data_IF_515420187048
#
_entry.id   IF_515420187048
#
_cell.length_a   1.000
_cell.length_b   1.000
_cell.length_c   1.000
_cell.angle_alpha   90.00
_cell.angle_beta   90.00
_cell.angle_gamma   90.00
#
_symmetry.space_group_name_H-M   'P 1'
#
loop_
_entity.id
_entity.type
_entity.pdbx_description
1 polymer ?
#
# COMPACT_ATOMS: atom_id res chain seq x y z
N UNK A 1 -2.46 -62.88 -27.62
CA UNK A 1 -1.71 -63.52 -28.05
C UNK A 1 -1.27 -62.72 -28.99
N UNK A 2 0.36 -61.84 -28.31
CA UNK A 2 1.16 -61.20 -29.08
C UNK A 2 0.48 -59.18 -30.26
N UNK A 3 1.63 -59.18 -29.68
CA UNK A 3 3.56 -58.75 -29.37
C UNK A 3 3.50 -56.97 -29.92
N UNK A 4 4.27 -56.40 -28.21
CA UNK A 4 5.11 -55.65 -28.28
C UNK A 4 5.75 -54.82 -29.50
N UNK A 5 5.43 -53.67 -29.73
CA UNK A 5 6.85 -52.52 -30.08
C UNK A 5 6.71 -51.43 -29.37
N UNK A 6 8.13 -50.94 -28.56
CA UNK A 6 8.13 -49.93 -27.79
C UNK A 6 9.09 -48.94 -28.77
N UNK A 7 9.00 -47.71 -28.79
CA UNK A 7 9.89 -47.11 -28.85
C UNK A 7 9.99 -45.78 -28.00
N UNK A 8 11.05 -45.92 -27.40
CA UNK A 8 11.38 -44.70 -26.45
C UNK A 8 11.90 -43.46 -27.48
N UNK A 9 11.68 -42.67 -27.41
CA UNK A 9 12.92 -41.17 -27.71
C UNK A 9 12.69 -39.75 -27.14
N UNK A 10 13.26 -38.96 -26.68
CA UNK A 10 13.86 -38.46 -25.07
C UNK A 10 13.54 -36.68 -25.22
N UNK A 11 13.39 -36.62 -23.45
CA UNK A 11 12.88 -35.21 -23.24
C UNK A 11 13.90 -33.79 -23.63
N UNK A 12 13.66 -32.61 -24.64
CA UNK A 12 14.79 -31.78 -24.73
C UNK A 12 14.70 -31.24 -23.08
N UNK A 13 15.58 -31.01 -22.54
CA UNK A 13 16.02 -30.14 -21.27
C UNK A 13 15.97 -28.35 -21.93
N UNK A 14 15.83 -27.20 -21.40
CA UNK A 14 16.04 -26.08 -21.48
C UNK A 14 14.87 -25.39 -22.69
N UNK A 15 14.09 -24.75 -22.34
CA UNK A 15 13.65 -23.68 -23.07
C UNK A 15 14.93 -22.26 -23.16
N UNK A 16 15.70 -22.20 -24.31
CA UNK A 16 16.40 -20.82 -24.36
C UNK A 16 15.27 -19.54 -25.05
N UNK A 17 15.37 -18.73 -23.90
CA UNK A 17 14.54 -17.62 -24.78
C UNK A 17 15.40 -16.73 -25.39
N UNK A 18 14.93 -16.79 -26.54
CA UNK A 18 15.53 -15.93 -28.29
C UNK A 18 14.75 -14.74 -28.05
N UNK A 19 15.42 -13.78 -27.43
CA UNK A 19 14.64 -12.17 -27.31
C UNK A 19 15.40 -11.72 -28.41
N UNK A 20 14.26 -11.66 -29.85
CA UNK A 20 14.59 -11.02 -30.95
C UNK A 20 14.46 -9.59 -30.66
N UNK A 21 15.85 -8.88 -30.58
CA UNK A 21 15.84 -7.55 -31.11
C UNK A 21 16.13 -6.88 -32.42
N UNK A 22 14.91 -6.04 -32.38
CA UNK A 22 15.56 -5.31 -34.03
C UNK A 22 16.48 -4.43 -33.82
N UNK A 23 17.18 -3.96 -34.49
CA UNK A 23 18.66 -3.37 -34.60
C UNK A 23 17.96 -2.30 -36.19
N UNK A 24 18.30 -0.66 -35.55
CA UNK A 24 18.52 0.53 -36.37
C UNK A 24 17.43 1.19 -36.73
N UNK A 25 17.62 2.36 -36.29
CA UNK A 25 17.29 3.59 -36.97
C UNK A 25 17.84 5.13 -36.06
N UNK A 26 18.22 5.34 -36.76
CA UNK A 26 19.10 6.73 -36.24
C UNK A 26 18.60 8.05 -35.65
N UNK A 27 19.59 8.85 -34.75
CA UNK A 27 18.99 9.96 -33.57
C UNK A 27 19.08 11.06 -34.30
N UNK A 28 17.93 12.06 -33.71
CA UNK A 28 17.25 13.23 -34.27
C UNK A 28 18.29 14.47 -34.32
N UNK A 29 18.49 15.03 -35.39
CA UNK A 29 19.20 16.44 -35.24
C UNK A 29 18.91 17.54 -34.23
N UNK A 30 19.50 18.35 -33.61
CA UNK A 30 19.20 19.29 -32.64
C UNK A 30 19.39 20.42 -33.96
N UNK A 31 18.51 21.33 -33.73
CA UNK A 31 18.19 22.91 -34.00
C UNK A 31 18.19 23.93 -33.05
N UNK A 32 19.24 24.66 -32.89
CA UNK A 32 19.45 25.56 -31.50
C UNK A 32 18.99 26.82 -31.89
N UNK A 33 17.68 26.83 -30.83
CA UNK A 33 16.78 28.11 -31.03
C UNK A 33 16.99 29.10 -29.95
N UNK A 34 17.79 30.25 -30.02
CA UNK A 34 17.64 31.37 -29.02
C UNK A 34 16.41 31.53 -28.66
N UNK A 35 16.54 32.19 -27.39
CA UNK A 35 15.73 33.31 -27.07
C UNK A 35 16.45 34.54 -26.03
N UNK A 36 16.50 35.20 -26.40
CA UNK A 36 16.75 36.87 -26.01
C UNK A 36 16.51 37.23 -24.42
N UNK A 37 17.24 37.31 -23.83
CA UNK A 37 17.39 38.17 -22.50
C UNK A 37 16.67 39.46 -22.42
N UNK A 38 15.42 39.53 -21.63
CA UNK A 38 15.43 40.51 -20.75
C UNK A 38 15.02 40.67 -19.44
N UNK A 39 15.92 41.60 -18.79
CA UNK A 39 16.02 41.28 -17.50
C UNK A 39 14.72 42.52 -16.73
N UNK A 40 14.47 42.26 -15.44
CA UNK A 40 13.63 43.30 -15.03
C UNK A 40 13.84 42.64 -13.07
N UNK A 41 15.17 43.76 -12.50
CA UNK A 41 14.95 43.93 -11.19
C UNK A 41 14.44 44.21 -10.27
N UNK A 42 13.66 43.76 -9.44
CA UNK A 42 13.11 44.34 -8.22
C UNK A 42 13.72 44.17 -6.82
N UNK A 43 14.38 45.07 -6.06
CA UNK A 43 15.19 44.80 -5.38
C UNK A 43 13.90 45.20 -3.94
N UNK A 44 13.75 44.11 -3.40
CA UNK A 44 12.75 44.21 -1.98
C UNK A 44 13.98 44.15 -0.86
N UNK A 45 13.98 45.30 0.11
CA UNK A 45 14.57 45.41 1.53
C UNK A 45 14.03 45.43 2.54
N UNK A 46 14.42 44.55 3.59
CA UNK A 46 13.41 44.47 5.09
C UNK A 46 14.24 45.03 5.42
N UNK A 47 14.02 46.07 7.10
CA UNK A 47 14.78 46.58 7.88
C UNK A 47 14.69 45.98 9.07
N UNK A 48 15.65 46.14 9.58
CA UNK A 48 16.29 44.90 10.72
C UNK A 48 15.40 46.10 11.98
N UNK A 49 14.62 44.89 12.95
CA UNK A 49 14.01 45.28 14.43
C UNK A 49 15.12 43.81 15.13
N UNK A 50 15.86 44.93 16.42
CA UNK A 50 16.64 44.88 17.03
C UNK A 50 15.95 44.02 18.04
N UNK A 51 16.59 42.66 19.01
CA UNK A 51 15.80 41.24 19.95
C UNK A 51 16.49 41.51 21.04
N UNK A 52 15.65 42.55 22.35
CA UNK A 52 16.03 42.74 23.55
C UNK A 52 16.89 41.16 24.31
N UNK A 53 18.38 41.25 24.51
CA UNK A 53 18.98 40.43 25.70
C UNK A 53 18.17 40.20 26.90
N UNK A 54 17.77 38.91 27.40
CA UNK A 54 17.21 39.15 28.97
C UNK A 54 18.49 37.78 29.22
N UNK A 55 19.80 38.32 30.40
CA UNK A 55 20.37 37.43 30.97
C UNK A 55 19.68 37.04 31.78
N UNK A 56 20.21 35.39 31.74
CA UNK A 56 19.66 34.63 33.05
C UNK A 56 21.09 33.79 33.76
N UNK A 57 21.21 34.03 34.68
CA UNK A 57 23.07 34.12 35.70
C UNK A 57 22.79 32.52 35.81
N UNK A 58 23.68 31.37 35.35
CA UNK A 58 23.62 30.44 36.07
C UNK A 58 25.19 30.18 36.38
N UNK A 59 25.49 29.72 38.07
CA UNK A 59 26.50 29.92 38.47
C UNK A 59 27.32 28.42 37.53
N UNK A 60 28.63 28.11 38.09
CA UNK A 60 29.44 26.86 37.63
C UNK A 60 29.65 25.80 38.25
N UNK A 61 29.31 24.70 37.87
CA UNK A 61 29.39 23.89 39.18
C UNK A 61 28.85 21.95 37.95
N UNK A 62 30.44 21.47 37.62
CA UNK A 62 30.53 19.66 37.24
C UNK A 62 30.06 19.61 35.81
N UNK A 63 31.10 19.68 35.54
CA UNK A 63 31.15 18.68 34.02
C UNK A 63 32.20 17.64 34.53
N UNK A 64 31.04 16.29 34.31
CA UNK A 64 31.98 15.44 34.21
C UNK A 64 32.67 15.00 32.93
N UNK A 65 33.58 14.43 32.77
CA UNK A 65 34.43 14.63 31.72
C UNK A 65 33.62 12.81 31.00
N UNK A 66 32.57 13.38 30.07
CA UNK A 66 32.04 12.09 29.04
C UNK A 66 33.29 12.68 27.77
N UNK A 67 34.10 11.03 28.12
CA UNK A 67 34.87 10.98 26.70
C UNK A 67 34.38 10.77 25.75
N UNK A 68 34.11 11.89 24.64
CA UNK A 68 33.42 12.01 23.38
C UNK A 68 34.75 11.17 22.46
N UNK A 69 34.57 10.26 22.61
CA UNK A 69 35.16 8.97 21.41
C UNK A 69 34.84 9.68 20.31
N UNK A 70 34.93 10.95 19.41
CA UNK A 70 35.05 11.23 18.01
C UNK A 70 35.43 10.58 17.30
N UNK A 71 35.26 9.10 17.15
CA UNK A 71 35.43 8.08 16.00
C UNK A 71 35.70 8.84 14.54
N UNK A 72 36.62 8.99 14.31
CA UNK A 72 36.55 9.22 12.57
C UNK A 72 35.57 8.69 11.83
N UNK A 73 34.43 8.80 11.62
CA UNK A 73 33.60 7.86 10.62
C UNK A 73 34.27 7.82 9.03
N UNK A 74 34.82 7.08 8.81
CA UNK A 74 35.89 6.35 7.70
C UNK A 74 34.41 5.76 6.90
N UNK A 75 33.61 6.00 5.82
CA UNK A 75 32.85 4.95 5.41
C UNK A 75 33.56 4.36 4.44
N UNK A 76 32.88 3.01 4.73
CA UNK A 76 33.68 1.93 4.15
C UNK A 76 33.94 1.42 3.24
N UNK A 77 34.26 1.61 1.80
CA UNK A 77 33.26 1.30 0.42
C UNK A 77 33.76 -0.83 0.48
N UNK A 78 32.40 -1.07 -0.02
CA UNK A 78 31.86 -2.36 -0.19
C UNK A 78 31.77 -3.33 -1.30
N UNK A 79 32.28 -4.38 -1.40
CA UNK A 79 32.30 -5.29 -2.23
C UNK A 79 30.58 -5.61 -2.30
N UNK A 80 30.44 -5.95 -3.59
CA UNK A 80 29.16 -6.24 -3.47
C UNK A 80 28.73 -7.64 -2.80
N UNK A 81 29.59 -8.40 -2.66
CA UNK A 81 29.61 -9.85 -1.40
C UNK A 81 29.21 -9.05 -0.14
N UNK A 82 30.15 -8.34 0.27
CA UNK A 82 29.88 -7.92 1.77
C UNK A 82 29.00 -7.26 1.73
N UNK A 83 28.35 -6.65 1.05
CA UNK A 83 27.29 -5.57 0.73
C UNK A 83 25.88 -6.85 1.22
N UNK A 84 25.84 -7.52 0.64
CA UNK A 84 24.93 -8.65 0.26
C UNK A 84 24.50 -9.32 1.96
N UNK A 85 26.37 -9.73 2.09
CA UNK A 85 26.25 -10.46 3.72
C UNK A 85 26.01 -9.37 4.58
N UNK A 86 26.15 -8.03 4.56
CA UNK A 86 25.68 -6.79 5.79
C UNK A 86 23.86 -6.73 5.20
N UNK A 87 23.58 -7.19 4.47
CA UNK A 87 22.34 -6.74 3.93
C UNK A 87 21.49 -8.25 4.91
N UNK A 88 22.00 -9.50 4.91
CA UNK A 88 21.23 -11.14 4.95
C UNK A 88 21.52 -10.33 6.83
N UNK A 89 22.58 -10.57 7.23
CA UNK A 89 22.52 -10.39 8.89
C UNK A 89 21.90 -9.46 9.28
N UNK A 90 21.75 -8.29 8.88
CA UNK A 90 20.71 -6.82 9.12
C UNK A 90 19.74 -7.21 9.14
N UNK A 91 18.90 -8.56 8.16
CA UNK A 91 17.55 -8.71 8.35
C UNK A 91 17.51 -9.67 9.37
N UNK A 92 18.17 -10.35 9.70
CA UNK A 92 18.38 -11.76 10.62
C UNK A 92 17.93 -11.13 12.09
N UNK A 93 18.78 -9.77 12.03
CA UNK A 93 18.24 -9.03 13.44
C UNK A 93 17.19 -8.28 13.90
N UNK A 94 16.14 -8.46 12.83
CA UNK A 94 15.04 -7.66 12.97
C UNK A 94 14.24 -8.80 14.12
N UNK A 95 12.79 -8.13 14.49
CA UNK A 95 12.10 -8.79 15.62
C UNK A 95 10.91 -9.49 14.35
N UNK A 96 10.77 -10.76 13.62
CA UNK A 96 10.05 -11.34 12.50
C UNK A 96 8.66 -11.31 13.26
N UNK A 97 7.84 -9.81 13.37
CA UNK A 97 6.13 -9.97 13.83
C UNK A 97 5.91 -10.65 12.26
N UNK A 98 6.28 -9.98 11.22
CA UNK A 98 6.12 -10.44 9.67
C UNK A 98 7.34 -10.83 8.91
N UNK A 99 6.50 -12.09 8.16
CA UNK A 99 7.61 -12.76 7.89
C UNK A 99 7.62 -12.58 5.99
N UNK A 100 8.54 -12.41 5.73
CA UNK A 100 8.99 -12.15 3.87
C UNK A 100 9.43 -13.12 3.12
N UNK A 101 8.69 -13.58 2.56
CA UNK A 101 8.56 -15.23 1.92
C UNK A 101 9.59 -15.21 0.65
N UNK A 102 8.88 -14.41 -0.37
CA UNK A 102 9.29 -14.43 -2.04
C UNK A 102 8.73 -12.90 -2.66
N UNK A 103 10.03 -12.39 -2.82
CA UNK A 103 9.91 -11.21 -3.94
C UNK A 103 9.57 -11.63 -5.74
N UNK A 104 9.25 -10.93 -6.12
CA UNK A 104 9.44 -10.78 -7.99
C UNK A 104 10.04 -9.13 -8.43
N UNK A 105 10.41 -9.92 -9.39
CA UNK A 105 11.29 -8.46 -9.55
C UNK A 105 11.07 -8.15 -11.18
N UNK A 106 10.69 -7.30 -12.25
CA UNK A 106 10.73 -7.52 -13.64
C UNK A 106 12.38 -6.81 -14.00
N UNK A 107 13.04 -6.22 -12.74
CA UNK A 107 14.10 -5.91 -13.01
C UNK A 107 15.72 -6.64 -13.26
N UNK A 108 15.68 -7.50 -12.77
CA UNK A 108 16.24 -8.73 -12.72
C UNK A 108 15.43 -10.02 -13.33
N UNK A 109 13.87 -9.97 -13.53
CA UNK A 109 13.28 -11.12 -14.09
C UNK A 109 12.80 -12.26 -13.80
N UNK A 110 12.95 -12.51 -12.57
CA UNK A 110 12.65 -13.45 -11.31
C UNK A 110 12.16 -13.69 -10.01
N UNK A 111 11.69 -14.72 -9.35
CA UNK A 111 11.70 -14.26 -7.85
C UNK A 111 12.95 -14.94 -7.30
N UNK A 112 12.64 -13.79 -6.17
CA UNK A 112 13.68 -14.61 -4.89
C UNK A 112 13.30 -15.08 -3.34
N UNK A 113 13.84 -15.96 -2.93
CA UNK A 113 13.26 -16.39 -1.54
C UNK A 113 14.30 -15.83 -0.36
N UNK A 114 15.62 -14.76 -0.23
CA UNK A 114 16.54 -14.80 -0.10
C UNK A 114 16.14 -13.34 0.31
N UNK A 115 16.08 -12.85 1.47
CA UNK A 115 15.16 -11.65 2.06
C UNK A 115 16.20 -10.24 1.48
N UNK A 116 17.67 -10.85 1.72
CA UNK A 116 18.98 -9.61 1.16
C UNK A 116 18.79 -9.30 -0.05
N UNK A 117 18.20 -10.17 -1.08
CA UNK A 117 18.07 -9.73 -2.40
C UNK A 117 16.36 -9.22 -2.58
N UNK A 118 15.56 -9.00 -1.44
CA UNK A 118 14.38 -8.05 -1.31
C UNK A 118 14.56 -7.01 -1.57
N UNK A 119 15.46 -6.10 -2.45
CA UNK A 119 15.47 -5.13 -2.55
C UNK A 119 15.03 -4.59 -3.80
N UNK A 120 14.81 -2.79 -3.81
CA UNK A 120 14.47 -2.16 -5.27
C UNK A 120 15.53 -1.17 -5.39
N UNK A 121 15.69 -0.90 -6.74
CA UNK A 121 16.62 0.25 -7.38
C UNK A 121 16.84 1.55 -6.95
N UNK A 122 17.60 2.15 -6.13
CA UNK A 122 17.40 3.52 -5.62
C UNK A 122 16.94 4.38 -6.83
N UNK A 123 17.68 4.51 -7.58
CA UNK A 123 17.04 5.00 -8.84
C UNK A 123 15.46 4.64 -9.35
N UNK A 124 15.06 3.92 -8.94
CA UNK A 124 13.17 3.61 -9.41
C UNK A 124 12.88 5.40 -8.85
N UNK A 125 12.23 5.37 -9.84
CA UNK A 125 11.39 6.55 -9.61
C UNK A 125 10.16 6.48 -8.60
N UNK A 126 9.47 5.50 -8.31
CA UNK A 126 8.55 5.35 -7.36
C UNK A 126 9.29 5.70 -6.12
N UNK A 127 10.63 5.49 -5.81
CA UNK A 127 11.54 5.63 -4.64
C UNK A 127 12.02 6.57 -4.32
N UNK A 128 12.26 7.60 -5.10
CA UNK A 128 12.72 9.08 -4.92
C UNK A 128 11.92 10.44 -5.33
N UNK A 129 10.73 9.61 -6.15
CA UNK A 129 9.50 10.60 -6.80
C UNK A 129 8.05 10.59 -6.08
N UNK A 130 8.19 9.07 -5.59
CA UNK A 130 6.89 8.24 -4.91
C UNK A 130 5.76 8.22 -6.21
N UNK A 131 6.58 8.12 -7.62
CA UNK A 131 5.83 7.57 -9.33
C UNK A 131 5.64 6.41 -8.97
N UNK A 132 4.69 5.61 -8.28
CA UNK A 132 4.39 4.00 -8.47
C UNK A 132 3.14 4.28 -7.90
N UNK A 133 2.20 2.93 -8.53
CA UNK A 133 1.18 2.65 -7.46
C UNK A 133 0.80 1.08 -7.02
N UNK A 134 0.45 0.65 -6.22
CA UNK A 134 0.24 -0.74 -6.00
C UNK A 134 -1.31 -1.07 -5.66
N UNK A 135 -1.56 -2.42 -5.73
CA UNK A 135 -2.27 -3.31 -4.66
C UNK A 135 -1.58 -4.67 -3.66
N UNK A 136 -2.82 -4.95 -3.13
CA UNK A 136 -2.63 -5.76 -2.30
C UNK A 136 -3.79 -6.86 -2.38
N UNK A 137 -3.81 -8.40 -2.54
CA UNK A 137 -4.86 -9.09 -2.03
C UNK A 137 -4.55 -9.75 -1.49
N UNK A 138 -5.40 -10.40 -0.80
CA UNK A 138 -5.06 -11.37 0.41
C UNK A 138 -5.04 -13.09 0.43
N UNK A 139 -4.21 -13.47 0.97
CA UNK A 139 -4.05 -15.26 0.70
C UNK A 139 -4.91 -15.93 2.04
N UNK A 140 -5.72 -16.53 1.22
CA UNK A 140 -6.56 -17.21 2.68
C UNK A 140 -6.59 -19.04 1.99
N UNK A 141 -6.36 -19.90 2.93
CA UNK A 141 -6.22 -20.83 2.20
C UNK A 141 -5.86 -21.88 0.89
N UNK A 142 -4.81 -21.29 0.94
CA UNK A 142 -4.29 -21.69 -0.53
C UNK A 142 -4.55 -20.77 -1.94
N UNK A 143 -5.43 -19.65 -1.97
CA UNK A 143 -6.80 -19.05 -2.58
C UNK A 143 -5.72 -17.68 -2.72
N UNK A 144 -5.75 -16.96 -3.90
CA UNK A 144 -6.17 -15.24 -3.27
C UNK A 144 -7.14 -14.79 -4.00
N UNK A 145 -7.60 -14.06 -2.97
CA UNK A 145 -8.98 -13.42 -2.81
C UNK A 145 -9.00 -12.08 -3.70
N UNK A 146 -10.26 -12.25 -4.23
CA UNK A 146 -10.22 -10.63 -5.74
C UNK A 146 -9.16 -10.61 -6.50
N UNK A 147 -8.34 -11.58 -6.83
CA UNK A 147 -6.94 -10.88 -7.21
C UNK A 147 -7.45 -10.45 -8.75
N UNK A 148 -8.20 -10.97 -9.58
CA UNK A 148 -8.44 -10.37 -10.92
C UNK A 148 -8.64 -8.85 -10.72
N UNK A 149 -10.12 -8.50 -9.77
CA UNK A 149 -10.50 -7.01 -9.27
C UNK A 149 -9.43 -6.10 -9.08
N UNK A 150 -8.26 -6.86 -8.25
CA UNK A 150 -7.03 -5.84 -7.34
C UNK A 150 -6.58 -5.66 -8.49
N UNK A 151 -5.93 -6.40 -9.93
CA UNK A 151 -5.47 -6.04 -10.71
C UNK A 151 -6.01 -5.18 -11.73
N UNK A 152 -7.68 -4.96 -12.07
CA UNK A 152 -8.23 -4.17 -12.14
C UNK A 152 -7.53 -3.13 -12.17
N UNK A 153 -8.03 -2.65 -10.61
CA UNK A 153 -7.61 -1.75 -9.60
C UNK A 153 -6.04 -1.06 -10.14
N UNK A 154 -5.30 -2.03 -10.02
CA UNK A 154 -3.57 -1.83 -9.85
C UNK A 154 -3.66 -1.05 -11.40
N UNK A 155 -4.16 -1.64 -12.39
CA UNK A 155 -4.18 -1.27 -14.33
C UNK A 155 -4.80 0.34 -14.57
N UNK A 156 -6.08 0.58 -13.79
CA UNK A 156 -6.21 1.69 -13.38
C UNK A 156 -5.88 3.00 -12.74
N UNK A 157 -5.00 3.02 -11.56
CA UNK A 157 -4.36 3.91 -11.12
C UNK A 157 -3.36 3.94 -11.98
N UNK A 158 -2.75 2.81 -12.45
CA UNK A 158 -1.18 2.95 -13.76
C UNK A 158 -1.82 3.70 -14.36
N UNK A 159 -2.47 3.56 -15.13
CA UNK A 159 -3.19 4.98 -16.12
C UNK A 159 -3.61 6.06 -15.27
N UNK A 160 -4.02 6.65 -14.60
CA UNK A 160 -3.90 7.93 -13.97
C UNK A 160 -2.82 8.27 -13.65
N UNK A 161 -1.69 7.63 -13.17
CA UNK A 161 -0.45 8.09 -13.00
C UNK A 161 0.19 8.17 -14.37
N UNK A 162 -0.01 7.74 -15.39
CA UNK A 162 0.33 7.56 -16.67
C UNK A 162 1.91 6.55 -17.16
N UNK A 163 1.86 5.31 -15.65
CA UNK A 163 2.62 4.30 -15.91
C UNK A 163 2.20 3.20 -16.99
N UNK A 164 2.98 3.26 -17.87
CA UNK A 164 2.52 1.61 -18.75
C UNK A 164 3.13 0.62 -18.61
N UNK A 165 2.63 -0.33 -18.19
CA UNK A 165 2.92 -1.36 -17.72
C UNK A 165 3.89 -2.71 -18.42
N UNK A 166 4.83 -3.14 -17.76
CA UNK A 166 6.12 -4.16 -18.39
C UNK A 166 5.41 -4.88 -19.05
N UNK A 167 4.15 -5.73 -18.91
CA UNK A 167 3.34 -6.98 -19.11
C UNK A 167 1.95 -6.60 -19.13
N UNK A 168 0.99 -7.61 -19.79
CA UNK A 168 -0.15 -6.99 -19.94
C UNK A 168 -0.97 -7.85 -18.74
N UNK A 169 -2.15 -8.18 -18.46
CA UNK A 169 -3.33 -7.99 -17.86
C UNK A 169 -2.61 -9.83 -17.12
N UNK A 170 -2.90 -10.34 -17.93
CA UNK A 170 -2.83 -12.19 -17.90
C UNK A 170 -1.25 -12.63 -17.64
N UNK A 171 -0.38 -11.94 -17.81
CA UNK A 171 1.31 -12.15 -17.87
C UNK A 171 1.01 -11.58 -16.78
N UNK A 172 0.74 -10.68 -15.53
CA UNK A 172 0.79 -9.51 -14.38
C UNK A 172 0.28 -11.20 -13.45
N UNK A 173 -0.76 -11.37 -13.71
CA UNK A 173 -1.46 -12.41 -12.77
C UNK A 173 -0.96 -13.73 -12.98
N UNK A 174 -0.49 -14.14 -13.69
CA UNK A 174 0.50 -15.61 -13.77
C UNK A 174 1.84 -15.48 -12.98
N UNK A 175 2.41 -13.84 -12.47
CA UNK A 175 3.46 -13.82 -12.10
C UNK A 175 3.05 -13.61 -10.85
N UNK A 176 2.41 -12.98 -10.55
CA UNK A 176 1.92 -13.29 -9.13
C UNK A 176 1.41 -14.61 -8.52
N UNK A 177 0.75 -15.18 -9.37
CA UNK A 177 0.39 -16.42 -8.62
C UNK A 177 1.78 -17.15 -8.70
N UNK A 178 2.91 -17.24 -9.16
CA UNK A 178 3.97 -17.86 -9.11
C UNK A 178 4.77 -17.33 -8.20
N UNK A 179 4.47 -16.32 -7.97
CA UNK A 179 5.12 -15.47 -6.88
C UNK A 179 4.41 -16.16 -5.55
N UNK A 180 3.40 -16.27 -5.42
CA UNK A 180 2.54 -17.13 -4.03
C UNK A 180 2.78 -18.27 -3.88
N UNK A 181 3.53 -18.84 -5.40
CA UNK A 181 3.40 -20.68 -5.41
C UNK A 181 4.68 -20.87 -4.61
N UNK A 182 5.45 -19.81 -5.47
CA UNK A 182 6.79 -20.02 -5.02
C UNK A 182 7.10 -19.90 -3.32
N UNK A 183 6.58 -18.88 -2.60
CA UNK A 183 6.73 -18.68 -1.29
C UNK A 183 6.17 -19.62 -0.39
N UNK A 184 5.27 -20.66 -0.94
CA UNK A 184 4.51 -21.89 -0.41
C UNK A 184 3.79 -21.13 0.96
N UNK A 185 3.37 -19.69 0.66
CA UNK A 185 2.39 -19.39 2.05
C UNK A 185 0.83 -19.47 1.61
N UNK A 186 0.54 -20.23 2.36
CA UNK A 186 -1.20 -20.63 2.18
C UNK A 186 -2.36 -19.67 3.19
N UNK A 187 -1.60 -18.76 3.65
CA UNK A 187 -2.36 -17.82 5.01
C UNK A 187 -1.00 -16.16 4.45
N UNK A 188 -1.84 -15.08 4.01
CA UNK A 188 -0.86 -14.14 4.32
C UNK A 188 -1.20 -13.03 3.41
N UNK A 189 -0.48 -12.45 2.85
CA UNK A 189 -1.05 -11.17 1.63
C UNK A 189 0.29 -11.05 0.49
N UNK A 190 -0.34 -10.78 -0.54
CA UNK A 190 0.21 -10.43 -1.91
C UNK A 190 0.16 -9.09 -1.89
N UNK A 191 1.35 -8.59 -2.35
CA UNK A 191 1.76 -7.25 -1.75
C UNK A 191 2.51 -6.51 -3.83
N UNK A 192 1.86 -6.04 -4.31
CA UNK A 192 2.56 -5.49 -5.86
C UNK A 192 2.29 -4.30 -6.28
N UNK A 193 3.19 -3.71 -7.61
CA UNK A 193 3.43 -2.59 -7.51
C UNK A 193 4.20 -2.23 -9.04
N UNK A 194 3.64 -1.60 -9.53
CA UNK A 194 4.17 -0.85 -10.89
C UNK A 194 4.36 0.66 -10.32
N UNK A 195 5.67 0.50 -11.22
CA UNK A 195 6.34 1.89 -11.52
C UNK A 195 7.43 2.16 -12.70
N UNK A 196 7.21 3.43 -12.89
CA UNK A 196 8.00 4.02 -14.27
C UNK A 196 9.13 3.47 -14.19
N UNK A 197 9.65 2.78 -13.86
CA UNK A 197 11.08 1.95 -13.28
C UNK A 197 12.62 2.69 -13.02
N UNK A 198 14.11 2.36 -12.90
CA UNK A 198 14.89 2.94 -13.07
C UNK A 198 15.26 3.89 -14.06
N UNK A 199 15.97 4.82 -13.74
CA UNK A 199 16.17 5.85 -14.88
C UNK A 199 17.25 6.96 -14.33
N UNK A 200 16.91 8.38 -14.33
CA UNK A 200 17.53 9.58 -13.97
C UNK A 200 17.30 10.36 -12.86
N UNK A 201 17.54 10.74 -12.27
CA UNK A 201 16.90 11.87 -10.95
C UNK A 201 15.96 12.94 -11.43
N UNK A 202 15.60 12.54 -12.83
CA UNK A 202 14.91 13.91 -13.07
C UNK A 202 13.22 13.88 -12.46
N UNK A 203 12.21 14.65 -12.32
CA UNK A 203 11.21 14.61 -12.09
C UNK A 203 10.08 14.05 -13.05
N UNK A 204 10.52 14.40 -14.60
CA UNK A 204 10.00 13.49 -15.92
C UNK A 204 10.82 12.00 -15.42
N UNK A 205 9.81 11.02 -15.80
CA UNK A 205 10.13 9.69 -16.10
C UNK A 205 10.40 9.32 -17.63
N UNK A 206 11.14 10.20 -18.48
CA UNK A 206 10.95 10.50 -19.38
C UNK A 206 12.60 9.44 -19.76
N UNK A 207 13.57 9.69 -18.71
CA UNK A 207 15.08 9.00 -18.45
C UNK A 207 14.50 7.52 -17.64
N UNK A 208 13.24 6.62 -17.80
CA UNK A 208 13.43 5.45 -17.02
C UNK A 208 13.33 5.12 -18.83
N UNK A 209 14.21 4.25 -18.02
CA UNK A 209 14.38 2.57 -19.43
C UNK A 209 12.88 1.62 -19.74
N UNK A 210 12.38 1.33 -18.55
CA UNK A 210 11.31 0.14 -18.57
C UNK A 210 10.73 0.27 -17.25
N UNK A 211 8.91 0.32 -17.50
CA UNK A 211 8.60 0.28 -16.17
C UNK A 211 9.06 -0.84 -15.45
N UNK A 212 8.80 -1.11 -13.94
CA UNK A 212 8.93 -2.22 -13.28
C UNK A 212 7.57 -2.56 -12.84
N UNK A 213 7.50 -4.07 -12.31
CA UNK A 213 6.17 -5.04 -11.69
C UNK A 213 7.34 -5.33 -10.85
N UNK A 214 6.75 -4.69 -9.45
CA UNK A 214 7.22 -5.90 -8.36
C UNK A 214 6.46 -6.07 -7.25
N UNK A 215 6.66 -7.83 -6.75
CA UNK A 215 5.77 -8.29 -5.98
C UNK A 215 6.45 -9.16 -4.73
N UNK A 216 5.61 -8.52 -3.70
CA UNK A 216 6.47 -9.57 -2.19
C UNK A 216 5.38 -10.40 -1.65
N UNK A 217 5.77 -11.42 -1.13
CA UNK A 217 4.55 -12.22 -0.21
C UNK A 217 5.12 -12.40 1.21
N UNK A 218 4.00 -11.92 2.48
CA UNK A 218 4.19 -11.54 3.40
C UNK A 218 3.54 -12.31 4.07
N UNK A 219 3.90 -12.89 5.25
CA UNK A 219 3.00 -13.48 6.09
C UNK A 219 3.20 -13.13 7.71
N UNK A 220 1.90 -12.60 8.26
CA UNK A 220 1.81 -12.29 9.61
C UNK A 220 1.81 -13.65 10.64
N UNK A 221 2.31 -13.75 11.68
CA UNK A 221 2.70 -14.61 12.75
C UNK A 221 1.06 -14.59 13.79
N UNK A 222 0.76 -13.60 13.89
CA UNK A 222 -0.30 -13.13 14.65
C UNK A 222 -1.78 -13.06 14.54
N UNK A 223 -2.59 -14.21 14.88
CA UNK A 223 -3.60 -14.28 14.91
C UNK A 223 -4.11 -12.45 14.48
N UNK A 224 -5.28 -11.83 13.70
CA UNK A 224 -6.08 -10.99 14.07
C UNK A 224 -6.74 -10.88 14.77
N UNK A 225 -6.20 -9.23 16.00
CA UNK A 225 -7.47 -8.86 17.26
C UNK A 225 -8.19 -8.22 16.51
N UNK A 226 -9.47 -8.31 16.89
CA UNK A 226 -10.66 -7.45 16.63
C UNK A 226 -11.49 -6.79 17.66
N UNK A 227 -10.73 -6.56 18.82
CA UNK A 227 -11.18 -5.64 19.67
C UNK A 227 -11.53 -4.02 19.45
N UNK A 228 -12.21 -3.70 19.94
CA UNK A 228 -12.93 -2.48 19.70
C UNK A 228 -11.82 -1.44 19.98
N UNK A 229 -11.75 -0.54 18.75
CA UNK A 229 -10.44 0.48 18.74
C UNK A 229 -11.19 1.94 18.42
N UNK A 230 -10.32 2.63 19.26
CA UNK A 230 -10.61 3.98 19.27
C UNK A 230 -10.11 4.92 18.14
N UNK A 231 -10.63 5.88 17.37
CA UNK A 231 -10.58 6.90 16.13
C UNK A 231 -10.34 7.88 16.41
N UNK A 232 -9.60 8.89 15.51
CA UNK A 232 -9.59 10.58 15.95
C UNK A 232 -9.73 10.94 14.56
N UNK A 233 -10.43 12.38 14.66
CA UNK A 233 -10.44 13.11 13.60
C UNK A 233 -9.14 13.45 12.88
N UNK A 234 -8.50 13.48 12.08
CA UNK A 234 -7.71 14.15 11.32
C UNK A 234 -7.43 15.84 11.20
N UNK A 235 -5.98 15.88 11.81
CA UNK A 235 -5.73 17.09 11.39
C UNK A 235 -4.70 17.43 10.11
N UNK A 236 -4.42 16.19 9.90
CA UNK A 236 -3.77 16.10 8.74
C UNK A 236 -4.48 16.12 7.49
N UNK A 237 -4.15 16.76 6.48
CA UNK A 237 -5.01 17.00 5.29
C UNK A 237 -5.49 15.99 4.00
N UNK A 238 -6.47 15.57 3.54
CA UNK A 238 -6.55 14.55 2.90
C UNK A 238 -5.73 15.06 1.36
N UNK A 239 -5.35 13.75 0.51
CA UNK A 239 -5.24 13.91 -0.67
C UNK A 239 -6.67 14.45 -1.62
N UNK A 240 -5.86 15.26 -2.40
CA UNK A 240 -6.69 15.69 -3.33
C UNK A 240 -7.96 14.64 -3.89
N UNK A 241 -8.54 14.39 -4.29
CA UNK A 241 -9.47 13.74 -5.09
C UNK A 241 -8.58 12.79 -5.57
N UNK A 242 -8.21 13.36 -6.63
CA UNK A 242 -7.64 13.08 -8.22
C UNK A 242 -5.97 12.42 -7.40
N UNK A 243 -5.85 12.38 -6.71
CA UNK A 243 -4.85 11.09 -5.57
C UNK A 243 -5.39 10.24 -4.40
N UNK A 244 -6.42 10.74 -4.29
CA UNK A 244 -7.10 10.25 -3.22
C UNK A 244 -7.47 8.70 -3.77
N UNK A 245 -8.27 8.69 -4.76
CA UNK A 245 -8.91 7.52 -5.40
C UNK A 245 -7.71 6.52 -6.39
N UNK A 246 -6.66 7.27 -6.27
CA UNK A 246 -5.31 6.12 -7.14
C UNK A 246 -4.69 5.70 -6.23
N UNK A 247 -4.55 4.26 -5.91
CA UNK A 247 -4.03 3.51 -5.33
C UNK A 247 -2.36 3.66 -5.42
N UNK A 248 -2.07 4.57 -5.67
CA UNK A 248 -0.55 5.17 -5.24
C UNK A 248 0.69 4.68 -3.93
N UNK A 249 1.82 5.37 -4.41
CA UNK A 249 3.05 5.09 -3.29
C UNK A 249 3.28 6.17 -2.55
N UNK A 250 2.47 7.27 -2.67
CA UNK A 250 2.42 8.78 -2.23
C UNK A 250 1.95 8.75 -0.64
N UNK A 251 2.07 7.96 -0.12
CA UNK A 251 1.99 7.46 1.25
C UNK A 251 2.14 8.58 3.00
N UNK A 252 2.76 9.42 2.31
CA UNK A 252 3.40 10.60 3.41
C UNK A 252 1.86 11.25 4.46
N UNK A 253 0.95 11.68 3.74
CA UNK A 253 -0.37 11.80 4.62
C UNK A 253 -1.06 10.32 5.25
N UNK A 254 -0.79 9.65 4.78
CA UNK A 254 -1.30 7.89 5.21
C UNK A 254 -0.52 8.13 6.60
N UNK A 255 0.92 7.84 6.31
CA UNK A 255 1.94 7.95 7.52
C UNK A 255 1.72 8.75 8.74
N UNK A 256 1.28 9.94 8.44
CA UNK A 256 1.53 11.21 9.33
C UNK A 256 0.18 10.94 10.11
N UNK A 257 -0.84 10.66 9.33
CA UNK A 257 -2.23 10.30 9.93
C UNK A 257 -2.34 8.77 11.06
N UNK A 258 -1.37 7.67 10.56
CA UNK A 258 -1.41 6.67 11.50
C UNK A 258 -0.63 7.22 12.87
N UNK A 259 0.63 8.05 12.47
CA UNK A 259 1.12 8.65 13.36
C UNK A 259 0.16 9.56 14.52
N UNK A 260 -0.07 10.21 13.89
CA UNK A 260 -1.24 10.96 15.03
C UNK A 260 -2.32 10.31 15.64
N UNK A 261 -2.54 9.02 15.21
CA UNK A 261 -3.59 8.37 15.96
C UNK A 261 -2.86 7.65 17.18
N UNK A 262 -1.79 7.04 16.47
CA UNK A 262 -0.71 6.58 17.89
C UNK A 262 -0.86 7.43 19.12
N UNK A 263 -0.23 8.88 18.72
CA UNK A 263 0.41 9.69 19.30
C UNK A 263 -0.71 9.93 20.38
N UNK A 264 -1.88 9.93 19.92
CA UNK A 264 -3.87 10.08 20.66
C UNK A 264 -3.95 8.72 21.43
N UNK A 265 -3.11 7.76 21.40
CA UNK A 265 -3.50 6.32 21.74
C UNK A 265 -5.03 6.01 21.09
N UNK A 266 -5.03 6.10 20.18
CA UNK A 266 -5.81 5.72 18.95
C UNK A 266 -5.16 4.45 18.18
N UNK A 267 -6.03 3.82 17.59
CA UNK A 267 -5.21 3.21 16.32
C UNK A 267 -5.12 3.83 14.92
N UNK A 268 -5.92 5.11 14.99
CA UNK A 268 -5.78 5.59 13.07
C UNK A 268 -6.45 6.36 13.63
N UNK A 269 -6.27 7.88 12.38
CA UNK A 269 -7.57 8.86 12.53
C UNK A 269 -7.92 9.15 11.04
N UNK A 270 -9.31 9.49 11.11
CA UNK A 270 -10.37 9.32 9.67
C UNK A 270 -10.23 11.07 9.19
N UNK A 271 -9.94 11.03 8.08
CA UNK A 271 -9.90 12.13 7.07
C UNK A 271 -11.38 12.66 7.27
N UNK A 272 -11.44 13.79 6.72
CA UNK A 272 -12.89 15.08 5.95
C UNK A 272 -12.13 15.23 5.09
N UNK A 273 -12.84 15.28 3.94
CA UNK A 273 -12.78 15.98 2.69
C UNK A 273 -12.93 17.85 2.61
N UNK A 274 -12.72 18.32 1.76
CA UNK A 274 -12.44 19.68 1.54
C UNK A 274 -13.77 20.41 2.04
N UNK A 275 -14.77 19.42 2.11
CA UNK A 275 -16.59 20.34 2.89
C UNK A 275 -16.80 19.79 3.81
N UNK A 276 -15.96 19.10 5.14
CA UNK A 276 -16.10 18.47 6.15
C UNK A 276 -17.04 17.22 6.39
N UNK A 277 -16.94 16.56 4.98
CA UNK A 277 -17.65 14.86 5.47
C UNK A 277 -16.56 14.28 5.44
N UNK A 278 -16.93 13.06 6.01
CA UNK A 278 -16.22 11.67 6.54
C UNK A 278 -15.36 11.03 4.65
N UNK A 279 -14.55 11.46 5.04
CA UNK A 279 -13.35 9.91 4.05
C UNK A 279 -13.43 8.92 4.03
N UNK A 280 -12.21 8.38 4.48
CA UNK A 280 -11.18 7.19 4.57
C UNK A 280 -10.30 7.23 5.52
N UNK A 281 -9.93 6.62 6.32
CA UNK A 281 -8.69 6.05 7.39
C UNK A 281 -7.64 5.75 6.48
N UNK A 282 -6.74 5.70 6.71
CA UNK A 282 -5.06 5.78 5.88
C UNK A 282 -4.60 4.18 4.51
N UNK A 283 -5.47 3.48 5.20
CA UNK A 283 -5.89 2.23 4.89
C UNK A 283 -6.93 1.39 4.34
N UNK A 284 -7.71 2.45 4.70
CA UNK A 284 -9.08 1.70 5.34
C UNK A 284 -10.29 2.71 5.04
N UNK A 285 -11.38 2.43 4.18
CA UNK A 285 -12.64 3.05 4.42
C UNK A 285 -13.60 2.86 5.70
N UNK A 286 -14.04 3.46 6.16
CA UNK A 286 -15.49 3.56 6.93
C UNK A 286 -16.67 3.61 6.74
N UNK A 287 -17.19 2.89 7.15
CA UNK A 287 -18.69 2.43 7.19
C UNK A 287 -19.49 2.27 8.88
N UNK A 288 -20.68 2.69 8.54
CA UNK A 288 -21.57 3.19 10.17
C UNK A 288 -23.14 2.32 9.83
N UNK A 289 -23.29 1.71 11.22
CA UNK A 289 -25.01 1.50 11.15
C UNK A 289 -25.95 2.64 11.79
N UNK A 290 -26.29 3.12 11.04
CA UNK A 290 -27.44 4.30 12.11
C UNK A 290 -28.09 3.90 13.23
N UNK A 291 -29.17 4.49 13.14
CA UNK A 291 -30.13 4.30 14.33
C UNK A 291 -31.41 3.11 14.19
N UNK A 292 -31.45 3.91 12.74
CA UNK A 292 -32.24 3.69 12.03
C UNK A 292 -32.50 1.97 11.28
N UNK A 293 -31.17 1.46 11.72
CA UNK A 293 -30.44 0.40 11.29
C UNK A 293 -29.96 0.55 9.75
N UNK A 294 -29.91 1.49 9.35
CA UNK A 294 -29.26 1.62 7.60
C UNK A 294 -27.65 1.36 7.72
N UNK A 295 -26.95 0.57 6.93
CA UNK A 295 -25.67 0.76 6.75
C UNK A 295 -25.54 2.04 5.63
N UNK A 296 -24.32 2.95 6.30
CA UNK A 296 -24.62 3.54 5.86
C UNK A 296 -22.77 3.92 5.68
N UNK A 297 -22.52 4.59 4.13
CA UNK A 297 -20.99 4.82 3.26
C UNK A 297 -20.25 5.62 3.00
N UNK A 298 -19.86 6.58 3.22
CA UNK A 298 -18.75 7.45 2.08
C UNK A 298 -19.37 6.89 0.91
N UNK A 299 -19.25 7.50 -0.23
CA UNK A 299 -19.21 6.91 -1.51
C UNK A 299 -17.74 7.46 -1.95
N UNK A 300 -17.71 6.47 -3.27
CA UNK A 300 -16.15 6.46 -3.62
C UNK A 300 -15.63 7.55 -4.63
N UNK A 301 -16.23 8.74 -4.80
CA UNK A 301 -15.71 9.45 -5.70
C UNK A 301 -14.80 10.00 -5.71
N UNK A 302 -14.49 10.67 -4.06
CA UNK A 302 -12.93 11.33 -3.71
C UNK A 302 -12.33 10.64 -2.22
N UNK A 303 -12.73 8.94 -2.72
CA UNK A 303 -11.56 8.19 -2.02
C UNK A 303 -11.38 6.77 -2.56
N UNK A 304 -10.28 5.98 -2.02
CA UNK A 304 -9.98 5.14 -2.68
C UNK A 304 -11.28 3.61 -2.88
N UNK A 305 -11.81 3.32 -3.78
CA UNK A 305 -12.50 2.38 -4.00
C UNK A 305 -12.65 1.32 -3.91
N UNK A 306 -12.63 1.07 -2.03
CA UNK A 306 -12.03 0.06 -1.84
C UNK A 306 -12.65 -1.66 -1.86
N UNK A 307 -12.01 -2.68 -2.57
CA UNK A 307 -12.30 -3.72 -3.15
C UNK A 307 -13.16 -4.68 -1.68
N UNK A 308 -12.64 -4.69 -0.29
CA UNK A 308 -13.22 -4.97 0.63
C UNK A 308 -14.40 -4.27 1.18
N UNK A 309 -14.40 -2.74 0.50
CA UNK A 309 -15.68 -2.16 1.14
C UNK A 309 -16.68 -2.28 0.12
N UNK A 310 -16.48 -2.25 -1.08
CA UNK A 310 -18.01 -2.79 -2.39
C UNK A 310 -18.26 -4.49 -1.43
N UNK A 311 -17.05 -5.33 -1.17
CA UNK A 311 -17.60 -6.27 -1.10
C UNK A 311 -18.35 -6.93 0.36
N UNK A 312 -18.27 -5.68 0.89
CA UNK A 312 -18.77 -5.24 2.11
C UNK A 312 -20.54 -4.84 1.78
N UNK A 313 -20.54 -3.87 1.00
CA UNK A 313 -21.79 -3.59 0.50
C UNK A 313 -22.42 -4.95 -0.28
N UNK A 314 -22.21 -5.85 -1.02
CA UNK A 314 -22.59 -6.86 -1.52
C UNK A 314 -23.38 -7.83 -0.39
N UNK A 315 -22.62 -8.08 0.54
CA UNK A 315 -22.99 -9.12 2.07
C UNK A 315 -23.86 -8.07 2.49
N UNK A 316 -23.89 -6.81 2.43
CA UNK A 316 -24.89 -5.80 3.32
C UNK A 316 -25.90 -6.11 2.84
N UNK A 317 -26.43 -6.78 0.94
CA UNK A 317 -27.79 -6.60 1.10
C UNK A 317 -28.49 -8.25 1.53
N UNK A 318 -27.70 -9.16 1.50
CA UNK A 318 -28.25 -10.20 2.33
C UNK A 318 -28.38 -10.27 3.29
N UNK A 319 -27.63 -9.00 4.22
CA UNK A 319 -28.13 -8.53 5.78
C UNK A 319 -29.19 -8.01 5.74
N UNK A 320 -30.11 -7.26 4.55
CA UNK A 320 -31.17 -6.23 4.01
C UNK A 320 -32.78 -7.66 4.36
N UNK A 321 -31.67 -8.39 3.27
CA UNK A 321 -32.72 -9.40 3.33
C UNK A 321 -33.03 -10.20 4.58
N UNK A 322 -32.60 -10.66 4.95
CA UNK A 322 -32.45 -11.24 6.29
C UNK A 322 -32.98 -10.72 7.29
N UNK A 323 -33.55 -9.59 7.36
CA UNK A 323 -34.09 -8.05 8.10
C UNK A 323 -33.24 -7.69 9.31
N UNK A 324 -31.97 -8.11 9.27
CA UNK A 324 -30.62 -7.77 9.76
C UNK A 324 -30.53 -6.21 9.80
N UNK A 325 -30.29 -5.90 8.62
CA UNK A 325 -30.33 -3.93 8.46
C UNK A 325 -31.65 -3.77 7.65
N UNK A 326 -31.74 -2.55 7.98
CA UNK A 326 -33.39 -1.87 7.25
C UNK A 326 -32.56 -1.44 5.80
N UNK A 327 -31.97 -0.83 5.58
CA UNK A 327 -31.36 -0.82 3.81
C UNK A 327 -29.38 0.16 3.86
N UNK A 328 -29.56 0.00 2.82
CA UNK A 328 -27.73 1.01 2.70
C UNK A 328 -27.90 1.90 1.69
N UNK A 329 -26.94 2.89 2.24
CA UNK A 329 -27.14 4.45 1.67
C UNK A 329 -25.48 4.68 1.38
N UNK A 330 -25.10 5.25 0.05
CA UNK A 330 -23.65 5.68 0.15
C UNK A 330 -24.23 7.30 -0.29
N UNK A 331 -23.16 7.97 0.74
CA UNK A 331 -23.97 9.21 0.69
C UNK A 331 -22.53 10.43 1.37
N UNK A 332 -22.48 11.47 1.20
CA UNK A 332 -21.82 12.59 2.05
C UNK A 332 -21.84 12.23 3.58
N UNK A 333 -21.51 12.24 4.66
CA UNK A 333 -22.01 12.06 5.83
C UNK A 333 -21.04 12.95 6.64
N UNK A 334 -21.86 13.25 7.58
CA UNK A 334 -21.15 14.47 8.33
C UNK A 334 -20.83 13.79 9.54
N UNK A 335 -19.35 14.55 10.44
CA UNK A 335 -19.11 13.97 11.33
C UNK A 335 -20.05 13.46 12.80
N UNK A 336 -21.09 14.62 13.04
CA UNK A 336 -22.05 14.35 13.80
C UNK A 336 -22.86 13.18 13.43
N UNK A 337 -23.17 12.93 12.30
CA UNK A 337 -23.81 11.90 12.09
C UNK A 337 -23.01 10.31 12.21
N UNK A 338 -21.80 10.20 11.62
CA UNK A 338 -21.22 9.45 11.64
C UNK A 338 -20.61 8.87 13.60
N UNK A 339 -20.32 10.47 14.14
CA UNK A 339 -20.27 10.09 16.17
C UNK A 339 -21.98 9.73 16.38
N UNK A 340 -22.54 10.13 15.91
CA UNK A 340 -24.47 9.33 16.46
C UNK A 340 -24.69 7.75 15.76
N UNK A 341 -24.10 7.56 15.10
CA UNK A 341 -23.96 6.25 14.82
C UNK A 341 -24.45 5.41 16.04
N UNK A 342 -24.77 3.85 15.75
CA UNK A 342 -25.23 2.56 16.73
C UNK A 342 -23.84 1.91 16.55
N UNK A 343 -23.46 1.73 14.98
CA UNK A 343 -21.77 0.89 15.23
C UNK A 343 -20.89 1.64 14.16
N UNK A 344 -19.81 1.61 14.14
CA UNK A 344 -18.98 1.89 13.49
C UNK A 344 -17.87 1.12 12.74
N UNK A 345 -17.26 1.00 11.96
CA UNK A 345 -16.07 0.30 11.49
C UNK A 345 -15.20 0.43 10.42
N UNK A 346 -13.87 0.12 10.59
CA UNK A 346 -13.11 0.44 9.54
C UNK A 346 -13.39 -1.00 8.45
N UNK A 347 -13.03 -0.67 7.20
CA UNK A 347 -12.80 -1.80 6.14
C UNK A 347 -11.94 -1.69 5.50
N UNK A 348 -11.16 -2.57 5.05
CA UNK A 348 -9.92 -2.82 3.94
C UNK A 348 -9.34 -3.89 4.17
N UNK A 349 -8.47 -4.81 3.47
CA UNK A 349 -7.79 -6.03 2.90
C UNK A 349 -7.37 -6.29 4.06
N UNK A 350 -6.26 -5.21 4.92
CA UNK A 350 -5.17 -5.29 6.00
C UNK A 350 -6.12 -5.87 7.65
N UNK A 351 -7.67 -5.36 7.74
CA UNK A 351 -8.12 -5.22 8.80
C UNK A 351 -9.62 -5.88 8.32
N UNK A 352 -9.98 -6.35 7.04
CA UNK A 352 -11.23 -7.12 7.04
C UNK A 352 -12.10 -5.88 7.33
N UNK A 353 -12.87 -6.18 8.29
CA UNK A 353 -13.57 -4.87 9.06
C UNK A 353 -13.51 -5.44 10.53
N UNK A 354 -13.53 -4.27 11.08
CA UNK A 354 -13.02 -3.47 12.64
C UNK A 354 -13.44 -2.32 13.55
N UNK A 355 -14.15 -3.06 14.48
CA UNK A 355 -14.45 -2.70 15.21
C UNK A 355 -14.17 -0.93 15.36
N UNK A 356 -14.84 0.00 15.53
CA UNK A 356 -14.61 1.10 16.22
C UNK A 356 -15.79 1.63 17.48
N UNK A 357 -15.15 1.83 18.54
CA UNK A 357 -16.16 2.08 20.15
C UNK A 357 -15.66 3.44 20.28
N UNK A 358 -14.95 3.84 20.02
CA UNK A 358 -14.52 5.70 20.46
C UNK A 358 -14.30 6.22 19.14
N UNK A 359 -15.14 7.79 18.80
CA UNK A 359 -14.18 8.29 18.10
C UNK A 359 -13.96 9.99 18.57
N UNK A 360 -12.80 9.99 18.53
CA UNK A 360 -12.04 11.25 19.39
C UNK A 360 -12.78 11.01 21.14
N UNK A 361 -13.54 11.83 22.14
CA UNK A 361 -14.02 11.62 22.96
C UNK A 361 -15.27 10.95 23.40
N UNK A 362 -15.88 10.82 22.01
CA UNK A 362 -17.52 10.59 22.12
C UNK A 362 -17.29 8.68 21.68
N UNK A 363 -17.81 8.14 22.88
CA UNK A 363 -18.29 6.18 22.17
C UNK A 363 -19.36 6.34 21.75
N UNK A 364 -18.85 5.47 20.51
CA UNK A 364 -19.74 4.66 19.22
C UNK A 364 -20.72 3.65 20.10
N UNK A 365 -22.14 3.85 19.79
CA UNK A 365 -23.29 3.17 20.16
C UNK A 365 -23.37 2.65 21.60
N UNK A 366 -22.81 1.54 22.18
CA UNK A 366 -22.22 0.97 23.79
C UNK A 366 -21.08 0.77 24.12
N UNK A 367 -20.07 1.40 23.09
CA UNK A 367 -19.09 1.21 23.27
C UNK A 367 -18.57 -0.28 23.26
N UNK A 368 -18.92 -1.06 22.53
CA UNK A 368 -18.65 -2.65 22.39
C UNK A 368 -18.80 -2.66 20.65
N UNK A 369 -18.48 -4.20 20.83
CA UNK A 369 -18.01 -4.55 18.95
C UNK A 369 -19.88 -4.53 18.84
N UNK A 370 -20.52 -4.15 17.64
CA UNK A 370 -21.61 -4.15 16.89
C UNK A 370 -22.12 -5.34 16.35
N UNK A 371 -23.35 -5.48 16.52
CA UNK A 371 -23.48 -6.77 15.67
C UNK A 371 -23.57 -7.20 13.86
N UNK A 372 -23.91 -6.09 13.04
CA UNK A 372 -23.76 -5.88 12.15
C UNK A 372 -22.36 -5.71 11.48
N UNK A 373 -21.75 -5.37 12.08
CA UNK A 373 -20.02 -5.12 12.53
C UNK A 373 -19.84 -6.42 11.90
N UNK A 374 -19.69 -7.38 13.03
CA UNK A 374 -19.60 -8.53 13.48
C UNK A 374 -19.77 -9.82 12.04
N UNK A 375 -21.20 -9.19 11.65
CA UNK A 375 -21.56 -10.25 10.81
C UNK A 375 -20.78 -10.14 9.58
N UNK A 376 -21.14 -9.14 9.17
CA UNK A 376 -20.03 -8.42 7.80
C UNK A 376 -18.52 -9.02 7.54
N UNK A 377 -17.68 -9.08 9.17
CA UNK A 377 -16.52 -9.53 8.99
C UNK A 377 -16.95 -10.87 9.29
N UNK A 378 -17.56 -11.94 9.45
CA UNK A 378 -17.82 -12.57 9.14
C UNK A 378 -17.94 -13.84 7.81
N UNK A 379 -19.03 -12.97 7.42
CA UNK A 379 -19.53 -12.85 5.65
C UNK A 379 -18.19 -12.87 5.05
N UNK A 380 -17.39 -11.99 5.06
CA UNK A 380 -16.40 -11.74 4.27
C UNK A 380 -15.29 -13.08 4.47
N UNK A 381 -15.06 -13.16 5.97
CA UNK A 381 -13.87 -14.06 6.22
C UNK A 381 -14.30 -15.96 5.60
N UNK A 382 -15.95 -15.89 5.45
CA UNK A 382 -16.41 -16.98 4.97
C UNK A 382 -16.66 -16.80 3.52
N UNK A 383 -16.32 -15.92 2.95
CA UNK A 383 -16.38 -15.60 1.46
C UNK A 383 -15.29 -15.92 1.00
N UNK A 384 -13.71 -15.57 1.44
CA UNK A 384 -12.47 -15.57 1.41
C UNK A 384 -12.39 -17.41 1.47
N UNK A 385 -12.82 -17.85 2.56
CA UNK A 385 -12.57 -19.51 2.98
C UNK A 385 -13.41 -20.17 1.73
N UNK A 386 -14.79 -20.60 1.51
CA UNK A 386 -15.87 -20.58 0.49
C UNK A 386 -16.45 -20.00 -0.49
N UNK A 387 -16.05 -19.07 -0.57
CA UNK A 387 -16.74 -18.33 -1.70
C UNK A 387 -16.02 -18.88 -3.12
N UNK A 388 -17.14 -18.42 -4.17
CA UNK A 388 -17.03 -18.83 -5.41
C UNK A 388 -15.73 -18.95 -6.21
N UNK A 389 -15.33 -19.93 -7.04
CA UNK A 389 -14.07 -19.83 -8.10
C UNK A 389 -13.93 -18.61 -8.34
N UNK A 390 -14.49 -17.58 -8.93
CA UNK A 390 -14.67 -16.62 -9.62
C UNK A 390 -14.16 -15.39 -8.65
N UNK A 391 -13.88 -15.25 -7.57
CA UNK A 391 -12.95 -14.68 -6.32
C UNK A 391 -12.60 -14.61 -5.75
N UNK A 392 -12.22 -15.86 -5.76
CA UNK A 392 -11.20 -17.00 -5.28
C UNK A 392 -10.34 -17.58 -6.49
N UNK A 393 -8.93 -17.28 -6.79
CA UNK A 393 -8.42 -17.73 -7.73
C UNK A 393 -7.06 -18.89 -7.01
N UNK A 394 -7.13 -20.11 -6.97
CA UNK A 394 -6.37 -21.10 -6.67
C UNK A 394 -4.96 -21.00 -7.00
N UNK A 395 -4.18 -21.24 -6.10
CA UNK A 395 -2.49 -20.95 -6.05
C UNK A 395 -1.99 -22.62 -6.29
N UNK A 396 -1.07 -23.06 -7.29
CA UNK A 396 -0.64 -24.16 -7.76
C UNK A 396 0.79 -23.95 -6.92
N UNK A 397 0.63 -25.29 -5.32
CA UNK A 397 1.48 -25.19 -5.12
C UNK A 397 2.53 -26.16 -4.84
#
# INVERSE_FOLDING_TARGET
>A
MASFSSLSNPIPKNPTFCVLFPSNLAPPRFSVGNPTSTSASSTFIPSSASLHSNQIQTSPGIIEKAQTSQSSADVTLLSCNEAIERLRASRESYPKKEQYLAMYSSIFGGIVTDTAAMVIPMDDHMVHRGHGVFDTAAIMDGHLYELDEHIERLLRSAAMAKIKPPFDKECIRRILIQTVSASKCRKGSLRYWLSPGPGDFQVSPSGCHQSALYAIVTQNQSPPNYEGVKVITSSIPIKPPQFAVMKSVNYLPNALLKMQGEEKGAFTGIWLDGDGFIAEGPTMNVAFVTKENELLMPDFENILSGLTAKRALVHAQALVKDGKLRSIRLSNVSVDEGKSAREMMLIGSGVIVHPVVQWDDQIIGDGKEGLVTRALRNLIVEDMKSGPATIRVPVPY
#
